data_IF_598381529213
#
_entry.id   IF_598381529213
#
_cell.length_a   1.000
_cell.length_b   1.000
_cell.length_c   1.000
_cell.angle_alpha   90.00
_cell.angle_beta   90.00
_cell.angle_gamma   90.00
#
_symmetry.space_group_name_H-M   'P 1'
#
loop_
_entity.id
_entity.type
_entity.pdbx_description
1 polymer ?
#
# COMPACT_ATOMS: atom_id res chain seq x y z
N UNK A 1 59.27 -19.84 5.63
CA UNK A 1 60.08 -20.67 6.89
C UNK A 1 60.61 -19.56 7.79
N UNK A 2 60.12 -19.33 9.02
CA UNK A 2 59.30 -20.37 9.45
C UNK A 2 58.70 -19.47 10.89
N UNK A 3 57.64 -19.73 11.94
CA UNK A 3 57.48 -21.05 12.77
C UNK A 3 56.26 -21.06 13.43
N UNK A 4 55.88 -22.45 13.35
CA UNK A 4 54.95 -22.78 13.98
C UNK A 4 54.55 -22.49 15.76
N UNK A 5 53.34 -22.79 16.46
CA UNK A 5 52.76 -23.89 17.01
C UNK A 5 51.51 -23.05 17.89
N UNK A 6 50.33 -23.99 18.02
CA UNK A 6 50.07 -25.51 19.01
C UNK A 6 48.26 -25.68 19.02
N UNK A 7 48.39 -26.83 18.69
CA UNK A 7 46.80 -27.04 18.80
C UNK A 7 46.33 -27.28 20.28
N UNK A 8 44.79 -26.62 20.58
CA UNK A 8 43.74 -27.61 21.53
C UNK A 8 42.54 -27.73 20.86
N UNK A 9 42.31 -28.71 21.05
CA UNK A 9 41.20 -29.73 20.99
C UNK A 9 39.78 -28.95 21.80
N UNK A 10 38.74 -28.43 21.44
CA UNK A 10 37.45 -28.47 22.42
C UNK A 10 36.06 -28.41 21.66
N UNK A 11 35.44 -29.44 21.84
CA UNK A 11 33.68 -29.38 21.47
C UNK A 11 33.25 -29.21 20.27
N UNK A 12 32.51 -30.11 19.77
CA UNK A 12 31.45 -30.05 19.32
C UNK A 12 30.31 -29.49 19.99
N UNK A 13 30.12 -28.44 19.52
CA UNK A 13 28.66 -27.90 20.13
C UNK A 13 27.91 -28.17 19.10
N UNK A 14 26.93 -28.78 19.39
CA UNK A 14 25.44 -28.94 18.41
C UNK A 14 24.89 -27.92 18.51
N UNK A 15 23.76 -27.79 16.93
CA UNK A 15 23.30 -26.61 17.05
C UNK A 15 22.56 -26.12 17.91
N UNK A 16 22.33 -25.04 18.44
CA UNK A 16 20.75 -24.19 19.51
C UNK A 16 19.53 -23.85 18.54
N UNK A 17 19.03 -24.85 18.67
CA UNK A 17 17.73 -24.49 18.11
C UNK A 17 17.17 -22.73 18.52
N UNK A 18 16.97 -21.41 17.93
CA UNK A 18 15.94 -20.88 18.26
C UNK A 18 16.43 -19.40 18.25
N UNK A 19 16.86 -18.94 16.72
CA UNK A 19 16.74 -17.48 16.62
C UNK A 19 15.98 -17.28 15.64
N UNK A 20 14.63 -17.36 15.77
CA UNK A 20 13.37 -16.96 15.40
C UNK A 20 13.91 -15.64 14.95
N UNK A 21 14.17 -14.92 13.83
CA UNK A 21 14.38 -13.50 13.57
C UNK A 21 12.95 -12.87 13.64
N UNK A 22 12.86 -11.96 14.29
CA UNK A 22 11.53 -11.30 14.17
C UNK A 22 11.15 -11.12 13.07
N UNK A 23 10.51 -11.67 12.15
CA UNK A 23 9.79 -11.25 10.48
C UNK A 23 8.45 -10.38 11.36
N UNK A 24 9.04 -8.84 10.65
CA UNK A 24 7.91 -7.98 10.20
C UNK A 24 6.79 -9.10 10.02
N UNK A 25 5.60 -9.01 10.70
CA UNK A 25 4.22 -9.34 10.36
C UNK A 25 3.36 -7.98 9.46
N UNK A 26 3.27 -7.85 8.25
CA UNK A 26 3.11 -7.05 7.57
C UNK A 26 1.65 -7.34 7.34
N UNK A 27 0.39 -6.49 7.52
CA UNK A 27 -0.66 -7.01 7.64
C UNK A 27 -1.34 -6.05 6.52
N UNK A 28 -2.12 -6.54 5.59
CA UNK A 28 -2.70 -6.16 4.32
C UNK A 28 -3.09 -5.11 4.22
N UNK A 29 -2.91 -4.81 2.62
CA UNK A 29 -3.62 -3.47 2.40
C UNK A 29 -4.98 -4.21 1.54
N UNK A 30 -5.72 -3.20 1.83
CA UNK A 30 -7.23 -3.72 1.41
C UNK A 30 -7.50 -2.41 0.67
N UNK A 31 -8.13 -2.84 -0.51
CA UNK A 31 -9.02 -2.16 -1.52
C UNK A 31 -10.65 -2.28 -1.05
N UNK A 32 -11.58 -1.70 -0.83
CA UNK A 32 -12.54 -1.83 -0.27
C UNK A 32 -13.04 -0.85 -1.27
N UNK A 33 -14.12 -1.27 -2.15
CA UNK A 33 -14.67 -0.88 -3.30
C UNK A 33 -16.07 -1.10 -2.96
N UNK A 34 -17.28 0.22 -3.76
CA UNK A 34 -18.63 0.21 -2.81
C UNK A 34 -19.10 -1.22 -3.50
N UNK A 35 -20.67 -1.19 -2.11
CA UNK A 35 -21.87 -1.62 -2.17
C UNK A 35 -21.89 -3.20 -3.34
N UNK A 36 -22.21 -4.19 -2.50
CA UNK A 36 -23.36 -5.28 -3.00
C UNK A 36 -23.35 -6.55 -1.49
N UNK A 37 -24.29 -7.08 -1.02
CA UNK A 37 -23.66 -7.94 0.36
C UNK A 37 -23.62 -9.44 -0.76
N UNK A 38 -22.54 -10.03 -0.28
CA UNK A 38 -22.25 -11.31 -0.34
C UNK A 38 -20.89 -11.93 -0.86
N UNK A 39 -19.51 -11.90 -0.38
CA UNK A 39 -19.05 -12.85 -0.10
C UNK A 39 -18.38 -13.80 0.77
N UNK A 40 -18.64 -14.51 1.24
CA UNK A 40 -18.09 -15.36 2.30
C UNK A 40 -16.76 -16.06 2.58
N UNK A 41 -16.03 -14.67 2.74
CA UNK A 41 -14.46 -15.01 3.32
C UNK A 41 -13.81 -13.99 3.31
N UNK A 42 -14.65 -12.83 2.40
CA UNK A 42 -14.36 -11.65 2.69
C UNK A 42 -14.39 -11.28 3.65
N UNK A 43 -15.35 -11.78 4.97
CA UNK A 43 -16.45 -11.44 5.67
C UNK A 43 -14.87 -11.00 6.68
N UNK A 44 -13.95 -11.42 7.48
CA UNK A 44 -13.32 -11.20 8.45
C UNK A 44 -12.29 -10.04 7.97
N UNK A 45 -11.99 -9.72 6.76
CA UNK A 45 -11.13 -8.44 6.11
C UNK A 45 -12.00 -7.21 6.16
N UNK A 46 -12.80 -8.22 5.39
CA UNK A 46 -13.96 -5.99 5.73
C UNK A 46 -14.35 -6.36 7.10
N UNK A 47 -14.63 -7.13 7.87
CA UNK A 47 -14.74 -7.06 9.53
C UNK A 47 -13.62 -5.63 9.98
N UNK A 48 -12.23 -5.81 9.60
CA UNK A 48 -11.35 -5.21 9.99
C UNK A 48 -11.95 -3.46 10.01
N UNK A 49 -11.49 -3.11 8.88
CA UNK A 49 -11.84 -1.63 8.31
C UNK A 49 -13.32 -1.36 9.14
N UNK A 50 -14.37 -2.27 8.72
CA UNK A 50 -15.46 -1.84 9.42
C UNK A 50 -15.55 -1.74 10.99
N UNK A 51 -14.74 -2.54 11.40
CA UNK A 51 -14.93 -2.53 13.34
C UNK A 51 -13.57 -1.01 13.49
N UNK A 52 -12.95 -0.81 12.71
CA UNK A 52 -12.33 0.64 12.53
C UNK A 52 -12.93 2.02 12.23
N UNK A 53 -13.66 1.81 10.91
CA UNK A 53 -14.89 2.97 10.64
C UNK A 53 -15.78 2.86 10.07
N UNK A 54 -17.07 3.26 11.00
CA UNK A 54 -18.08 2.62 10.65
C UNK A 54 -18.25 2.71 9.19
N UNK A 55 -18.43 3.76 8.59
CA UNK A 55 -18.14 3.99 7.17
C UNK A 55 -18.06 2.73 6.22
N UNK A 56 -16.98 2.13 6.79
CA UNK A 56 -16.68 0.59 5.98
C UNK A 56 -17.93 -0.33 5.61
N UNK A 57 -18.53 -0.77 6.44
CA UNK A 57 -19.67 -1.45 7.03
C UNK A 57 -20.91 -1.33 6.12
N UNK A 58 -20.75 -0.22 4.66
CA UNK A 58 -21.26 0.30 3.71
C UNK A 58 -20.92 0.32 2.46
N UNK A 59 -19.47 -0.66 2.17
CA UNK A 59 -18.14 -1.25 1.61
C UNK A 59 -18.54 -2.61 0.81
N UNK A 60 -18.23 -3.15 -0.58
CA UNK A 60 -18.59 -4.27 -0.41
C UNK A 60 -16.62 -4.43 -0.85
N UNK A 61 -15.78 -5.84 -0.15
CA UNK A 61 -14.43 -6.00 -0.37
C UNK A 61 -14.28 -6.43 -1.83
N UNK A 62 -13.12 -5.46 -2.62
CA UNK A 62 -12.84 -5.55 -3.92
C UNK A 62 -11.72 -6.65 -4.21
N UNK A 63 -10.97 -5.91 -3.45
CA UNK A 63 -9.53 -6.49 -3.61
C UNK A 63 -9.13 -6.95 -2.20
N UNK A 64 -8.24 -7.80 -1.49
CA UNK A 64 -7.88 -8.22 -0.21
C UNK A 64 -5.89 -8.73 -0.56
N UNK A 65 -4.89 -7.68 -0.36
CA UNK A 65 -4.11 -8.38 -0.96
C UNK A 65 -3.27 -8.25 0.40
N UNK A 66 -2.53 -9.40 0.79
CA UNK A 66 -1.51 -9.35 2.07
C UNK A 66 0.08 -9.07 1.28
N UNK A 67 0.63 -7.77 1.55
CA UNK A 67 1.64 -7.34 1.50
C UNK A 67 2.91 -8.23 1.93
N UNK A 68 3.42 -8.78 0.90
CA UNK A 68 4.45 -9.45 1.21
C UNK A 68 5.78 -8.27 1.76
N UNK A 69 6.90 -9.04 2.56
CA UNK A 69 8.24 -8.19 3.23
C UNK A 69 8.93 -7.80 1.80
N UNK A 70 8.66 -8.44 0.45
CA UNK A 70 9.46 -8.39 -0.98
C UNK A 70 8.58 -8.59 -1.51
N UNK A 71 8.46 -8.80 -3.05
CA UNK A 71 7.52 -8.54 -4.08
C UNK A 71 8.28 -8.76 -5.18
N UNK A 72 7.71 -9.22 -6.25
CA UNK A 72 7.82 -9.09 -7.67
C UNK A 72 7.00 -9.06 -8.47
N UNK A 73 5.51 -8.25 -8.16
CA UNK A 73 4.23 -8.15 -9.18
C UNK A 73 4.30 -7.58 -10.57
N UNK A 74 5.67 -7.32 -10.72
CA UNK A 74 5.94 -7.21 -12.09
C UNK A 74 5.84 -8.52 -12.77
N UNK A 75 6.34 -9.38 -12.23
CA UNK A 75 6.90 -10.95 -12.82
C UNK A 75 5.59 -11.36 -12.72
N UNK A 76 5.17 -11.42 -10.97
CA UNK A 76 3.95 -12.57 -10.56
C UNK A 76 2.78 -12.19 -11.04
N UNK A 77 2.39 -10.91 -10.83
CA UNK A 77 1.17 -10.47 -10.61
C UNK A 77 0.71 -10.21 -8.96
N UNK A 78 0.36 -9.46 -8.85
CA UNK A 78 -0.03 -9.30 -7.42
C UNK A 78 -1.01 -10.45 -6.66
N UNK A 79 -1.03 -11.26 -5.61
CA UNK A 79 -1.44 -12.29 -5.56
C UNK A 79 -2.36 -11.91 -4.71
N UNK A 80 -3.65 -11.35 -5.18
CA UNK A 80 -4.86 -11.32 -3.99
C UNK A 80 -5.15 -12.52 -3.44
N UNK A 81 -5.60 -12.36 -2.37
CA UNK A 81 -6.62 -13.33 -1.36
C UNK A 81 -7.74 -13.42 -1.92
N UNK A 82 -8.10 -12.02 -1.99
CA UNK A 82 -9.70 -11.36 -2.93
C UNK A 82 -9.59 -10.68 -3.94
N UNK A 83 -10.02 -11.28 -4.86
CA UNK A 83 -10.50 -10.49 -6.68
C UNK A 83 -11.66 -10.59 -6.43
N UNK A 84 -12.51 -9.93 -6.19
CA UNK A 84 -13.78 -9.61 -6.54
C UNK A 84 -14.23 -9.23 -8.40
N UNK A 85 -13.25 -8.50 -8.55
CA UNK A 85 -13.46 -7.44 -9.43
C UNK A 85 -13.70 -7.59 -10.85
N UNK A 86 -13.78 -8.94 -11.31
CA UNK A 86 -14.26 -9.69 -12.27
C UNK A 86 -16.09 -10.36 -11.97
N UNK A 87 -16.42 -10.13 -10.69
CA UNK A 87 -17.54 -10.24 -10.25
C UNK A 87 -18.61 -9.35 -9.76
N UNK A 88 -18.13 -8.39 -9.89
CA UNK A 88 -18.70 -6.52 -9.59
C UNK A 88 -19.30 -6.20 -10.75
N UNK A 89 -20.74 -6.39 -11.13
CA UNK A 89 -21.54 -5.75 -12.42
C UNK A 89 -22.10 -4.70 -11.75
N UNK A 90 -22.19 -4.60 -10.53
CA UNK A 90 -23.20 -3.41 -9.91
C UNK A 90 -22.27 -2.20 -10.37
N UNK A 91 -23.36 -0.90 -10.06
CA UNK A 91 -22.46 0.48 -10.33
C UNK A 91 -21.95 0.96 -8.85
N UNK A 92 -20.86 1.59 -9.10
CA UNK A 92 -20.57 2.35 -7.57
C UNK A 92 -20.08 3.54 -7.71
N UNK A 93 -20.12 4.67 -6.82
CA UNK A 93 -19.78 5.84 -7.08
C UNK A 93 -18.63 6.43 -5.64
N UNK A 94 -18.35 5.48 -5.01
CA UNK A 94 -17.28 5.89 -4.25
C UNK A 94 -16.41 4.66 -3.96
N UNK A 95 -14.93 4.97 -3.51
CA UNK A 95 -14.11 3.54 -3.43
C UNK A 95 -13.17 4.16 -2.35
N UNK A 96 -12.57 3.29 -1.39
CA UNK A 96 -11.77 2.98 -0.48
C UNK A 96 -10.78 2.16 -0.23
N UNK A 97 -9.77 2.92 0.12
CA UNK A 97 -8.12 1.97 0.40
C UNK A 97 -7.90 1.95 1.93
N UNK A 98 -7.92 0.70 2.63
CA UNK A 98 -7.38 1.04 4.06
C UNK A 98 -6.25 0.16 4.34
N UNK A 99 -5.23 0.61 5.13
CA UNK A 99 -4.48 -0.19 5.20
C UNK A 99 -3.35 -0.41 6.72
N UNK A 100 -3.23 -1.28 6.87
CA UNK A 100 -2.97 -1.32 8.28
C UNK A 100 -2.20 -2.22 8.36
N UNK A 101 -0.95 -1.80 9.22
CA UNK A 101 0.75 -2.26 9.13
C UNK A 101 0.54 -2.73 10.92
N UNK A 102 1.31 -4.11 11.11
CA UNK A 102 2.04 -4.34 12.37
C UNK A 102 3.50 -4.20 12.74
N UNK A 103 3.33 -3.19 13.91
CA UNK A 103 4.29 -2.73 14.16
C UNK A 103 5.49 -4.03 14.72
N UNK A 104 6.40 -3.90 15.35
CA UNK A 104 7.13 -5.16 16.04
C UNK A 104 6.83 -5.41 17.29
N UNK A 105 6.27 -4.09 18.35
CA UNK A 105 5.86 -4.29 19.37
C UNK A 105 4.28 -5.10 19.18
N UNK A 106 3.56 -5.33 18.16
CA UNK A 106 2.29 -5.96 18.28
C UNK A 106 1.39 -4.66 17.69
N UNK A 107 1.71 -2.82 17.92
CA UNK A 107 0.58 -2.34 17.52
C UNK A 107 0.00 -2.45 16.46
N UNK A 108 -1.06 -1.95 16.04
CA UNK A 108 -1.57 -1.98 14.85
C UNK A 108 -2.05 -0.47 14.25
N UNK A 109 -1.46 0.03 13.26
CA UNK A 109 -1.35 1.46 12.78
C UNK A 109 -2.03 1.28 11.62
N UNK A 110 -2.98 2.14 11.44
CA UNK A 110 -4.18 1.69 10.27
C UNK A 110 -4.57 3.27 9.48
N UNK A 111 -4.94 3.45 8.18
CA UNK A 111 -5.50 4.73 8.01
C UNK A 111 -6.25 4.09 6.61
N UNK A 112 -7.43 4.82 6.93
CA UNK A 112 -8.56 4.26 5.81
C UNK A 112 -8.76 5.82 4.83
N UNK A 113 -8.88 5.95 3.32
CA UNK A 113 -9.10 6.73 2.73
C UNK A 113 -10.33 6.31 1.74
N UNK A 114 -11.77 7.22 2.10
CA UNK A 114 -12.60 6.85 0.92
C UNK A 114 -12.97 8.01 0.48
N UNK A 115 -13.39 7.97 -1.07
CA UNK A 115 -13.61 9.55 -2.01
C UNK A 115 -14.58 8.95 -3.16
N UNK A 116 -14.79 10.12 -4.26
CA UNK A 116 -15.55 9.62 -5.18
C UNK A 116 -14.68 8.93 -6.18
N UNK A 117 -15.57 7.91 -6.59
CA UNK A 117 -15.08 6.91 -7.73
C UNK A 117 -13.83 7.60 -8.80
N UNK A 118 -12.90 7.52 -9.23
CA UNK A 118 -11.86 7.54 -10.17
C UNK A 118 -12.47 7.47 -11.57
N UNK A 119 -12.62 5.94 -11.66
CA UNK A 119 -12.90 4.94 -12.30
C UNK A 119 -14.67 4.02 -12.48
N UNK A 120 -15.21 3.79 -13.81
CA UNK A 120 -16.20 2.95 -13.45
C UNK A 120 -15.85 1.56 -13.21
N UNK A 121 -14.86 1.10 -13.44
CA UNK A 121 -14.04 -0.36 -13.74
C UNK A 121 -13.52 -0.81 -12.77
N UNK A 122 -13.97 -1.77 -12.14
CA UNK A 122 -13.54 -2.72 -10.64
C UNK A 122 -11.94 -3.02 -11.15
N UNK A 123 -11.50 -3.70 -12.14
CA UNK A 123 -10.25 -3.90 -12.66
C UNK A 123 -9.52 -3.14 -12.35
N UNK A 124 -9.98 -1.64 -12.60
CA UNK A 124 -8.77 -0.25 -12.25
C UNK A 124 -8.39 -0.02 -10.63
N UNK A 125 -8.93 -0.75 -9.76
CA UNK A 125 -9.11 0.25 -8.59
C UNK A 125 -8.21 -0.83 -7.03
N UNK A 126 -7.22 -1.97 -7.80
CA UNK A 126 -6.43 -2.40 -7.36
C UNK A 126 -4.58 -1.96 -8.22
N UNK A 127 -4.03 -2.47 -7.58
CA UNK A 127 -2.37 -2.41 -8.29
C UNK A 127 -2.28 -2.48 -9.71
N UNK A 128 -2.42 -1.80 -10.11
CA UNK A 128 -2.44 -1.77 -11.81
C UNK A 128 -1.51 -3.12 -12.60
N UNK A 129 -2.04 -3.53 -13.03
CA UNK A 129 -1.00 -4.77 -14.20
C UNK A 129 -0.05 -4.22 -14.43
N UNK A 130 1.04 -4.92 -14.21
CA UNK A 130 2.46 -4.16 -14.98
C UNK A 130 2.54 -4.29 -16.59
N UNK A 131 1.48 -5.09 -17.31
CA UNK A 131 1.96 -4.70 -18.76
C UNK A 131 0.66 -4.12 -19.45
N UNK A 132 -0.42 -3.95 -18.78
CA UNK A 132 -1.44 -2.62 -18.67
C UNK A 132 -0.76 -1.47 -18.98
N UNK A 133 0.15 -0.85 -18.33
CA UNK A 133 0.86 0.15 -18.65
C UNK A 133 0.02 1.36 -17.87
N UNK A 134 -0.98 1.27 -17.14
CA UNK A 134 -2.08 2.55 -16.60
C UNK A 134 -1.34 2.91 -15.44
N UNK A 135 -1.69 4.75 -15.53
CA UNK A 135 -1.17 5.63 -14.75
C UNK A 135 -2.40 6.51 -14.47
N UNK A 136 -2.67 6.44 -13.15
CA UNK A 136 -3.55 7.32 -12.38
C UNK A 136 -2.96 8.26 -11.74
N UNK A 137 -2.82 9.28 -12.55
CA UNK A 137 -2.73 10.87 -11.39
C UNK A 137 -3.68 12.41 -11.99
N UNK A 138 -4.33 12.16 -10.78
CA UNK A 138 -5.27 12.77 -10.96
C UNK A 138 -6.26 13.36 -9.23
N UNK A 139 -6.45 14.12 -9.28
CA UNK A 139 -7.15 14.83 -8.01
C UNK A 139 -8.84 13.95 -8.31
N UNK A 140 -9.01 13.66 -6.81
CA UNK A 140 -10.32 12.67 -5.81
C UNK A 140 -11.00 13.65 -5.54
N UNK A 141 -12.25 13.82 -5.39
CA UNK A 141 -13.12 14.42 -4.65
C UNK A 141 -13.91 13.91 -3.31
N UNK A 142 -14.63 14.49 -2.51
CA UNK A 142 -15.49 13.82 -1.75
C UNK A 142 -14.26 13.07 -0.36
N UNK A 143 -13.04 13.42 -0.36
CA UNK A 143 -11.99 12.41 0.51
C UNK A 143 -12.83 12.46 2.25
N UNK A 144 -13.03 11.09 2.88
CA UNK A 144 -12.68 10.99 4.15
C UNK A 144 -11.65 10.32 4.31
N UNK A 145 -11.24 10.73 5.81
CA UNK A 145 -10.27 10.56 6.18
C UNK A 145 -10.29 9.54 7.63
N UNK A 146 -9.91 8.11 8.00
CA UNK A 146 -9.87 8.34 9.57
C UNK A 146 -8.83 7.26 9.57
N UNK A 147 -7.61 7.33 10.40
CA UNK A 147 -6.65 7.00 11.03
C UNK A 147 -6.49 6.71 12.84
N UNK A 148 -5.83 5.96 13.47
CA UNK A 148 -5.36 5.89 14.71
C UNK A 148 -3.41 6.41 14.26
N UNK A 149 -3.07 6.81 12.97
CA UNK A 149 -1.20 6.86 13.51
C UNK A 149 -1.38 8.77 13.70
N UNK A 150 -0.47 9.01 14.44
CA UNK A 150 -0.18 10.64 14.86
C UNK A 150 0.36 11.23 13.77
N UNK A 151 -0.33 12.01 13.17
CA UNK A 151 0.38 13.19 12.08
C UNK A 151 -0.38 12.81 10.54
N UNK A 152 -1.72 11.63 11.12
CA UNK A 152 -2.72 11.68 10.09
C UNK A 152 -3.94 12.59 10.78
N UNK A 153 -4.33 13.64 9.80
CA UNK A 153 -5.39 14.19 9.90
C UNK A 153 -6.82 13.69 9.43
N UNK A 154 -7.70 13.17 10.67
CA UNK A 154 -9.00 12.44 10.18
C UNK A 154 -9.91 13.79 9.75
N UNK A 155 -10.98 13.58 9.20
CA UNK A 155 -12.09 14.15 8.78
C UNK A 155 -12.16 14.16 7.28
N UNK A 156 -13.41 15.24 7.19
CA UNK A 156 -14.10 15.04 5.68
C UNK A 156 -13.46 16.25 4.92
N UNK A 157 -13.32 16.33 3.51
CA UNK A 157 -12.08 17.20 3.20
C UNK A 157 -12.85 17.26 1.52
N UNK A 158 -13.27 18.60 1.57
CA UNK A 158 -14.83 18.74 0.83
C UNK A 158 -13.38 19.19 -0.58
N UNK A 159 -12.86 19.51 -0.45
CA UNK A 159 -10.95 19.96 -1.36
C UNK A 159 -10.31 18.68 -2.13
N UNK A 160 -11.22 17.36 -1.41
CA UNK A 160 -11.00 15.89 -2.00
C UNK A 160 -9.17 15.84 -2.22
N UNK A 161 -8.39 14.59 -2.51
CA UNK A 161 -6.84 14.63 -2.01
C UNK A 161 -6.36 14.54 -3.79
N UNK A 162 -5.77 13.58 -4.13
CA UNK A 162 -4.96 13.16 -4.77
C UNK A 162 -4.44 11.05 -5.17
N UNK A 163 -4.38 10.71 -5.92
CA UNK A 163 -3.84 9.85 -6.03
C UNK A 163 -2.68 9.31 -7.31
N UNK A 164 -2.15 8.37 -6.95
CA UNK A 164 -0.81 8.44 -7.94
C UNK A 164 -0.59 6.78 -7.85
N UNK A 165 -1.19 6.13 -9.14
CA UNK A 165 -1.01 4.87 -8.97
C UNK A 165 -0.27 4.38 -10.71
N UNK A 166 0.61 3.48 -10.42
CA UNK A 166 1.33 3.17 -11.99
C UNK A 166 2.17 1.83 -11.86
N UNK A 167 2.59 0.90 -12.76
CA UNK A 167 3.59 0.24 -12.39
C UNK A 167 4.75 0.67 -12.36
N UNK A 168 5.21 1.81 -12.94
CA UNK A 168 7.03 2.14 -13.59
C UNK A 168 7.19 2.45 -12.40
N UNK A 169 8.86 2.97 -13.16
CA UNK A 169 9.26 4.13 -12.25
C UNK A 169 9.29 5.26 -12.11
N UNK A 170 9.14 6.04 -11.65
CA UNK A 170 9.46 7.67 -11.52
C UNK A 170 10.06 8.16 -11.04
N UNK A 171 10.17 10.19 -11.21
CA UNK A 171 10.91 10.82 -10.45
C UNK A 171 10.07 11.93 -10.03
N UNK A 172 10.80 13.26 -9.12
CA UNK A 172 10.14 13.83 -8.45
C UNK A 172 9.58 15.03 -9.17
N UNK A 173 9.58 15.27 -10.31
CA UNK A 173 9.00 16.56 -11.11
C UNK A 173 7.68 16.38 -11.00
N UNK A 174 7.24 17.84 -10.39
CA UNK A 174 5.93 17.66 -10.81
C UNK A 174 5.27 18.17 -11.77
N UNK A 175 5.27 17.24 -13.22
CA UNK A 175 4.87 17.59 -14.28
C UNK A 175 2.85 17.71 -14.60
N UNK A 176 2.60 17.12 -13.40
CA UNK A 176 1.37 16.71 -13.20
C UNK A 176 0.53 18.29 -12.54
N UNK A 177 1.74 19.12 -11.98
CA UNK A 177 0.83 20.17 -11.20
C UNK A 177 0.16 19.84 -10.11
N UNK A 178 0.44 18.96 -9.39
CA UNK A 178 0.13 18.60 -8.28
C UNK A 178 0.11 19.62 -7.06
N UNK A 179 -1.33 20.43 -6.29
CA UNK A 179 -0.84 21.70 -5.93
C UNK A 179 0.25 21.50 -4.24
N UNK A 180 1.02 22.14 -4.09
CA UNK A 180 1.76 21.91 -2.88
C UNK A 180 2.94 21.19 -3.18
N UNK A 181 3.02 19.92 -4.24
CA UNK A 181 3.84 19.49 -4.70
C UNK A 181 5.58 19.88 -5.03
N UNK A 182 6.65 19.30 -4.88
CA UNK A 182 7.92 19.33 -4.95
C UNK A 182 8.44 19.26 -6.42
N UNK A 183 9.20 19.84 -6.83
CA UNK A 183 9.80 19.82 -8.14
C UNK A 183 11.29 18.73 -8.23
N UNK A 184 11.91 18.57 -6.93
CA UNK A 184 12.97 18.48 -6.60
C UNK A 184 12.98 17.10 -5.74
N UNK A 185 12.23 17.00 -4.99
CA UNK A 185 12.26 15.98 -3.56
C UNK A 185 10.63 14.94 -4.30
N UNK A 186 10.91 13.91 -3.65
CA UNK A 186 9.77 12.44 -3.80
C UNK A 186 8.78 12.77 -2.72
N UNK A 187 7.43 13.08 -3.29
CA UNK A 187 6.36 13.42 -2.48
C UNK A 187 5.03 13.16 -3.40
N UNK A 188 4.30 14.40 -3.51
CA UNK A 188 3.02 14.12 -4.05
C UNK A 188 2.99 14.80 -5.59
N UNK A 189 2.32 14.29 -6.88
CA UNK A 189 2.87 14.76 -7.79
C UNK A 189 3.80 14.35 -8.73
N UNK A 190 4.96 13.51 -8.01
CA UNK A 190 5.44 12.37 -8.40
C UNK A 190 5.18 12.23 -10.36
N UNK A 191 6.63 12.56 -11.18
CA UNK A 191 6.32 12.14 -12.18
C UNK A 191 6.34 10.54 -12.73
N UNK A 192 5.54 9.90 -13.51
CA UNK A 192 5.66 8.57 -13.62
C UNK A 192 6.36 8.24 -14.85
N UNK A 193 7.10 7.06 -15.02
CA UNK A 193 7.95 7.30 -16.32
C UNK A 193 6.73 6.31 -17.42
N UNK A 194 7.67 6.14 -18.54
CA UNK A 194 6.60 4.70 -18.99
C UNK A 194 8.01 3.58 -19.41
N UNK A 195 8.57 3.46 -18.38
CA UNK A 195 9.22 2.19 -18.04
C UNK A 195 9.46 1.67 -16.54
N UNK A 196 10.46 0.33 -16.68
CA UNK A 196 10.87 -0.05 -15.26
C UNK A 196 9.51 -0.66 -14.41
N UNK A 197 9.87 -0.85 -13.21
CA UNK A 197 8.91 -2.12 -12.91
C UNK A 197 8.90 -1.49 -10.98
N UNK A 198 8.93 0.20 -10.70
CA UNK A 198 8.98 0.13 -9.51
C UNK A 198 7.46 -0.26 -8.92
N UNK A 199 7.12 0.42 -9.12
CA UNK A 199 5.27 0.89 -8.97
C UNK A 199 4.92 1.50 -7.74
N UNK A 200 3.94 2.41 -8.12
CA UNK A 200 3.38 3.09 -6.91
C UNK A 200 1.65 3.22 -7.02
N UNK A 201 1.51 3.22 -5.45
CA UNK A 201 0.26 2.98 -5.10
C UNK A 201 0.13 4.24 -4.00
N UNK A 202 -0.22 5.27 -3.77
CA UNK A 202 -0.55 6.90 -2.88
C UNK A 202 -1.88 7.25 -2.98
N UNK A 203 -1.81 7.61 -1.83
CA UNK A 203 -3.41 8.52 -1.39
C UNK A 203 -3.15 9.57 -0.63
N UNK A 204 -3.47 10.50 -1.18
CA UNK A 204 -2.62 11.70 -0.71
C UNK A 204 -3.88 13.41 -0.01
N UNK A 205 -3.83 13.59 0.87
CA UNK A 205 -4.28 14.75 0.99
C UNK A 205 -3.52 16.08 1.26
N UNK A 206 -3.07 16.52 -0.08
CA UNK A 206 -1.91 17.59 -0.84
C UNK A 206 -2.85 18.72 0.05
N UNK A 207 -3.84 19.36 0.09
CA UNK A 207 -3.74 20.61 0.79
C UNK A 207 -3.34 20.67 2.21
N UNK A 208 -3.33 19.52 2.55
CA UNK A 208 -2.80 19.93 3.95
C UNK A 208 -1.05 19.16 3.71
N UNK A 209 -0.41 18.77 2.87
CA UNK A 209 0.57 18.32 2.45
C UNK A 209 0.81 16.58 3.27
N UNK A 210 -0.24 15.73 3.19
CA UNK A 210 -0.19 14.23 3.72
C UNK A 210 -0.23 13.42 2.71
N UNK A 211 0.87 12.68 2.54
CA UNK A 211 0.61 11.01 2.54
C UNK A 211 -0.18 10.58 3.06
N UNK A 212 -1.37 10.04 2.70
CA UNK A 212 -1.75 9.08 3.51
C UNK A 212 -1.24 7.92 3.58
N UNK A 213 -1.64 6.97 2.69
CA UNK A 213 -0.65 5.99 2.82
C UNK A 213 -0.02 5.29 1.15
N UNK A 214 1.18 4.88 1.29
CA UNK A 214 2.43 4.82 0.28
C UNK A 214 1.97 2.97 0.37
N UNK A 215 2.39 2.79 -0.80
CA UNK A 215 2.90 1.36 -1.04
C UNK A 215 3.85 0.88 -2.48
N UNK A 216 4.61 1.01 -2.41
CA UNK A 216 5.86 1.48 -3.74
C UNK A 216 6.76 0.12 -3.77
N UNK A 217 7.67 0.13 -4.98
CA UNK A 217 8.51 -0.70 -5.10
C UNK A 217 8.30 -2.01 -5.29
N UNK A 218 7.21 -2.61 -5.68
CA UNK A 218 6.18 -3.87 -5.63
C UNK A 218 6.80 -5.03 -6.57
N UNK A 219 7.06 -4.55 -7.67
CA UNK A 219 7.63 -4.80 -8.63
C UNK A 219 8.61 -5.15 -9.23
N UNK A 220 9.94 -4.45 -8.44
CA UNK A 220 10.96 -4.81 -8.41
C UNK A 220 11.49 -6.26 -7.46
N UNK A 221 11.46 -7.41 -8.55
CA UNK A 221 12.15 -8.89 -7.56
C UNK A 221 13.60 -8.24 -7.36
N UNK A 222 14.42 -9.77 -7.05
CA UNK A 222 15.26 -9.50 -6.08
C UNK A 222 16.18 -9.42 -4.95
N UNK A 223 14.76 -10.04 -3.93
CA UNK A 223 14.59 -10.01 -2.56
C UNK A 223 14.99 -8.21 -1.92
N UNK A 224 14.74 -7.11 -2.22
CA UNK A 224 14.60 -5.93 -1.61
C UNK A 224 13.03 -5.89 -1.09
N UNK A 225 13.03 -4.95 0.02
CA UNK A 225 11.71 -5.08 0.95
C UNK A 225 10.79 -3.78 0.11
N UNK A 226 9.94 -3.84 -0.01
CA UNK A 226 8.89 -3.15 -1.03
C UNK A 226 8.96 -1.74 0.31
N UNK A 227 8.67 -0.53 -0.48
CA UNK A 227 8.39 1.01 0.62
C UNK A 227 6.70 0.65 0.71
N UNK A 228 6.95 0.66 2.03
CA UNK A 228 5.03 0.96 2.37
C UNK A 228 5.85 1.95 3.95
N UNK A 229 4.24 2.44 3.72
CA UNK A 229 4.06 2.94 4.99
C UNK A 229 2.79 4.02 5.18
N UNK A 230 2.40 4.88 6.75
CA UNK A 230 0.80 5.16 7.08
C UNK A 230 1.50 6.54 7.22
N UNK A 231 0.99 7.90 6.54
CA UNK A 231 1.69 9.49 7.01
C UNK A 231 2.58 9.50 5.91
N UNK A 232 3.23 10.65 6.32
CA UNK A 232 4.44 11.32 5.42
C UNK A 232 5.85 10.36 6.17
N UNK A 233 6.91 9.95 4.75
CA UNK A 233 8.51 9.95 5.22
C UNK A 233 8.70 11.07 6.06
N UNK A 234 9.12 10.45 7.23
CA UNK A 234 10.13 11.42 8.05
C UNK A 234 11.38 11.12 7.60
N UNK A 235 12.30 11.62 7.30
CA UNK A 235 13.57 11.34 6.75
C UNK A 235 13.97 11.06 8.13
N UNK A 236 15.11 10.30 8.33
CA UNK A 236 15.94 9.83 9.51
C UNK A 236 17.27 11.17 9.36
#
# INVERSE_FOLDING_TARGET
MPKRTLERRAGRRAPVPGSRRPGLLLLPLFVIAAAHPGIRDADAQDSRAAARVAEASGYALLYALDIPVTADFHATGPPYRVDASASLDAPFDRVAYYLELEAPDGRLDWVYASMRAYTAKPAELGLPDPTGGRVVQQPVADLHVASNVAGIQPGDFATGGSLEIWPFNYSPANVGRVPGASDAVYDWGDQPASDGAYGSLQVHQHALGQVLLAYNRWGMGGGVASDIGIGNAVDP
#
